data_IF_757822459611
#
_entry.id   IF_757822459611
#
_cell.length_a   1.000
_cell.length_b   1.000
_cell.length_c   1.000
_cell.angle_alpha   90.00
_cell.angle_beta   90.00
_cell.angle_gamma   90.00
#
_symmetry.space_group_name_H-M   'P 1'
#
loop_
_entity.id
_entity.type
_entity.pdbx_description
1 polymer ?
#
# COMPACT_ATOMS: atom_id res chain seq x y z
N UNK A 1 15.51 -9.65 12.64
CA UNK A 1 15.77 -8.65 12.37
C UNK A 1 15.39 -7.28 11.79
N UNK A 2 15.54 -6.01 11.60
CA UNK A 2 14.52 -4.71 11.67
C UNK A 2 15.73 -4.08 10.78
N UNK A 3 14.09 -3.34 9.64
CA UNK A 3 14.46 -2.49 8.34
C UNK A 3 13.58 -1.44 8.18
N UNK A 4 14.16 -0.43 8.45
CA UNK A 4 13.77 0.75 8.22
C UNK A 4 14.53 2.29 7.90
N UNK A 5 14.26 2.57 6.99
CA UNK A 5 15.30 4.31 6.53
C UNK A 5 15.28 5.10 8.03
N UNK A 6 14.51 5.08 8.87
CA UNK A 6 14.78 6.07 10.14
C UNK A 6 15.47 5.34 11.23
N UNK A 7 16.52 5.90 11.36
CA UNK A 7 17.81 5.26 12.45
C UNK A 7 17.23 5.29 14.00
N UNK A 8 16.00 6.56 14.40
CA UNK A 8 15.60 6.13 15.19
C UNK A 8 14.44 5.13 15.98
N UNK A 9 13.71 5.00 14.42
CA UNK A 9 12.78 3.88 14.57
C UNK A 9 13.77 2.41 15.19
N UNK A 10 14.80 2.24 14.12
CA UNK A 10 16.05 1.03 14.51
C UNK A 10 16.33 1.21 15.68
N UNK A 11 16.59 2.15 16.41
CA UNK A 11 17.19 2.09 17.48
C UNK A 11 16.30 2.11 18.45
N UNK A 12 14.46 2.14 18.50
CA UNK A 12 13.64 2.36 19.54
C UNK A 12 13.54 0.66 19.43
N UNK A 13 12.94 -0.10 18.20
CA UNK A 13 12.55 -1.31 17.66
C UNK A 13 13.72 -2.39 18.07
N UNK A 14 15.12 -1.62 18.24
CA UNK A 14 16.04 -2.52 18.67
C UNK A 14 16.30 -2.39 20.27
N UNK A 15 15.92 -1.60 20.81
CA UNK A 15 15.76 -1.94 22.67
C UNK A 15 14.51 -2.36 22.82
N UNK A 16 13.90 -2.34 22.20
CA UNK A 16 12.29 -2.30 22.71
C UNK A 16 12.53 -4.64 22.48
N UNK A 17 13.21 -4.71 21.24
CA UNK A 17 13.43 -6.43 21.04
C UNK A 17 14.12 -6.82 22.15
N UNK A 18 15.64 -6.30 22.12
CA UNK A 18 16.70 -6.63 23.18
C UNK A 18 16.33 -7.19 24.33
N UNK A 19 14.85 -5.94 24.97
CA UNK A 19 14.80 -5.85 26.18
C UNK A 19 13.98 -7.31 26.78
N UNK A 20 13.82 -8.27 25.75
CA UNK A 20 13.03 -9.26 25.69
C UNK A 20 13.92 -10.12 26.07
N UNK A 21 15.29 -10.25 26.40
CA UNK A 21 16.35 -11.28 26.21
C UNK A 21 15.87 -12.07 27.40
N UNK A 22 15.78 -13.15 27.10
CA UNK A 22 16.96 -14.30 25.68
C UNK A 22 15.32 -14.86 25.25
N UNK A 23 14.13 -14.05 25.06
CA UNK A 23 13.47 -14.88 24.36
C UNK A 23 13.38 -14.05 22.62
N UNK A 24 13.84 -12.85 22.69
CA UNK A 24 13.96 -12.46 21.73
C UNK A 24 15.80 -11.72 21.36
N UNK A 25 15.34 -11.23 20.41
CA UNK A 25 16.97 -10.52 20.13
C UNK A 25 17.05 -9.90 19.10
N UNK A 26 17.26 -8.69 18.28
CA UNK A 26 17.75 -8.19 17.56
C UNK A 26 19.01 -8.63 16.62
N UNK A 27 19.08 -9.43 15.97
CA UNK A 27 20.27 -9.70 15.05
C UNK A 27 20.92 -8.60 14.01
N UNK A 28 20.16 -7.58 13.91
CA UNK A 28 20.92 -6.58 12.67
C UNK A 28 19.70 -5.71 12.17
N UNK A 29 20.11 -4.86 11.54
CA UNK A 29 19.37 -3.57 11.36
C UNK A 29 20.00 -3.14 9.64
N UNK A 30 18.87 -2.97 8.75
CA UNK A 30 19.08 -2.39 7.37
C UNK A 30 18.13 -0.90 7.24
N UNK A 31 18.57 -0.48 6.62
CA UNK A 31 18.35 1.28 6.22
C UNK A 31 17.26 0.86 4.80
N UNK A 32 17.89 -0.08 4.38
CA UNK A 32 17.39 0.03 3.04
C UNK A 32 16.78 -1.76 2.38
N UNK A 33 16.01 -1.68 1.37
CA UNK A 33 15.68 -3.19 0.70
C UNK A 33 16.85 -4.18 0.30
N UNK A 34 17.55 -3.30 -0.55
CA UNK A 34 18.92 -4.12 -0.57
C UNK A 34 19.96 -4.49 0.61
N UNK A 35 20.30 -4.10 1.35
CA UNK A 35 20.93 -3.93 2.63
C UNK A 35 19.94 -5.05 3.61
N UNK A 36 18.93 -5.20 3.43
CA UNK A 36 18.09 -6.08 4.02
C UNK A 36 18.45 -7.53 3.53
N UNK A 37 18.56 -7.33 2.15
CA UNK A 37 18.22 -9.07 1.25
C UNK A 37 19.71 -9.47 2.04
N UNK A 38 20.59 -8.55 1.44
CA UNK A 38 21.78 -9.01 2.05
C UNK A 38 22.30 -9.91 3.45
N UNK A 39 21.87 -8.91 4.42
CA UNK A 39 21.82 -8.95 6.26
C UNK A 39 20.88 -10.33 6.24
N UNK A 40 19.69 -10.41 5.37
CA UNK A 40 18.61 -11.62 6.08
C UNK A 40 19.19 -13.30 5.34
N UNK A 41 20.08 -12.87 4.05
CA UNK A 41 20.89 -13.99 3.78
C UNK A 41 21.84 -14.62 4.46
N UNK A 42 22.99 -13.63 5.07
CA UNK A 42 24.05 -13.81 5.94
C UNK A 42 23.45 -14.12 7.76
N UNK A 43 22.46 -13.62 8.42
CA UNK A 43 21.81 -13.78 9.66
C UNK A 43 21.02 -14.34 9.93
N UNK A 44 19.93 -15.05 8.49
CA UNK A 44 19.16 -15.66 9.43
C UNK A 44 17.52 -15.83 9.88
N UNK A 45 17.57 -14.55 9.89
CA UNK A 45 17.04 -14.37 11.28
C UNK A 45 15.37 -15.34 11.23
N UNK A 46 14.80 -15.32 12.09
CA UNK A 46 13.27 -15.82 12.15
C UNK A 46 12.01 -14.80 11.59
N UNK A 47 12.49 -13.88 12.40
CA UNK A 47 11.48 -12.52 11.93
C UNK A 47 12.00 -11.30 11.32
N UNK A 48 11.46 -10.57 10.57
CA UNK A 48 12.27 -9.69 9.66
C UNK A 48 10.63 -8.20 9.93
N UNK A 49 11.17 -7.21 11.27
CA UNK A 49 10.21 -6.42 10.80
C UNK A 49 10.70 -5.67 9.99
N UNK A 50 9.65 -5.03 8.74
CA UNK A 50 9.83 -4.29 7.59
C UNK A 50 9.05 -3.19 7.35
N UNK A 51 9.63 -1.58 7.29
CA UNK A 51 8.96 -0.95 7.05
C UNK A 51 8.43 -1.11 5.55
N UNK A 52 7.38 -0.53 5.24
CA UNK A 52 7.03 -0.30 3.44
C UNK A 52 7.47 1.03 3.10
N UNK A 53 7.83 1.77 3.49
CA UNK A 53 8.02 3.14 3.34
C UNK A 53 9.89 3.76 3.61
N UNK A 54 10.94 3.06 2.76
CA UNK A 54 11.78 2.66 2.59
C UNK A 54 12.81 4.12 2.48
N UNK A 55 12.12 5.20 1.88
CA UNK A 55 12.51 6.23 1.05
C UNK A 55 12.56 6.61 -0.09
N UNK A 56 13.82 5.76 -1.22
CA UNK A 56 13.40 5.40 -2.48
C UNK A 56 13.02 4.16 -3.04
N UNK A 57 13.28 3.45 -2.05
CA UNK A 57 12.70 1.86 -1.70
C UNK A 57 11.58 1.80 -1.62
N UNK A 58 10.78 0.73 -2.04
CA UNK A 58 9.35 0.49 -1.76
C UNK A 58 9.71 -0.84 -1.08
N UNK A 59 9.30 -1.16 0.33
CA UNK A 59 9.29 -2.42 1.22
C UNK A 59 8.60 -3.61 0.74
N UNK A 60 7.20 -3.08 -0.28
CA UNK A 60 6.69 -4.37 -0.90
C UNK A 60 7.30 -5.21 -1.79
N UNK A 61 7.94 -4.46 -2.46
CA UNK A 61 9.09 -4.88 -3.61
C UNK A 61 9.88 -5.83 -2.72
N UNK A 62 10.56 -5.69 -2.13
CA UNK A 62 11.64 -6.39 -1.19
C UNK A 62 11.03 -7.93 -0.79
N UNK A 63 9.82 -7.96 -0.15
CA UNK A 63 9.41 -8.95 0.11
C UNK A 63 9.55 -10.46 -0.62
N UNK A 64 9.52 -10.64 -2.04
CA UNK A 64 9.58 -11.53 -2.84
C UNK A 64 11.40 -12.09 -2.51
N UNK A 65 12.05 -11.14 -2.57
CA UNK A 65 13.70 -11.67 -2.52
C UNK A 65 14.09 -12.27 -1.08
N UNK A 66 13.73 -10.83 -0.40
CA UNK A 66 13.27 -11.27 1.22
C UNK A 66 13.35 -13.47 1.64
N UNK A 67 11.73 -13.63 1.02
CA UNK A 67 11.19 -14.28 0.89
C UNK A 67 12.59 -15.82 0.34
N UNK A 68 12.90 -15.43 -0.89
CA UNK A 68 13.87 -16.31 -1.38
C UNK A 68 15.25 -16.46 -0.91
N UNK A 69 15.33 -15.73 -0.46
CA UNK A 69 17.14 -15.49 0.37
C UNK A 69 16.87 -16.09 1.89
N UNK A 70 16.09 -16.26 2.23
CA UNK A 70 15.65 -16.48 4.06
C UNK A 70 14.19 -17.13 4.09
N UNK A 71 14.51 -17.94 5.02
CA UNK A 71 13.13 -18.99 6.00
C UNK A 71 12.36 -17.60 6.75
N UNK A 72 12.79 -16.53 6.63
CA UNK A 72 12.00 -15.23 7.86
C UNK A 72 10.97 -15.39 7.43
N UNK A 73 10.03 -14.98 8.27
CA UNK A 73 8.63 -14.46 8.51
C UNK A 73 8.33 -13.00 8.43
N UNK A 74 7.92 -12.37 7.45
CA UNK A 74 8.05 -10.91 7.84
C UNK A 74 6.68 -10.33 8.31
N UNK A 75 7.07 -9.52 9.12
CA UNK A 75 5.89 -8.63 9.51
C UNK A 75 6.07 -7.24 9.47
N UNK A 76 5.31 -6.56 9.09
CA UNK A 76 5.42 -4.97 8.23
C UNK A 76 4.75 -3.97 9.36
N UNK A 77 5.88 -3.75 9.55
CA UNK A 77 5.69 -2.25 10.66
C UNK A 77 5.59 -0.81 10.20
N UNK A 78 4.60 -0.44 9.66
CA UNK A 78 4.67 0.98 8.93
C UNK A 78 3.89 2.29 9.80
N UNK A 79 4.01 3.42 9.13
CA UNK A 79 3.42 4.37 9.40
C UNK A 79 2.22 4.61 8.02
N UNK A 80 2.38 4.42 6.93
CA UNK A 80 1.28 4.16 5.79
C UNK A 80 -0.21 3.51 7.07
N UNK A 81 -1.13 4.20 6.37
CA UNK A 81 -2.55 3.77 6.85
C UNK A 81 -3.62 3.25 5.48
N UNK A 82 -2.62 3.09 4.12
CA UNK A 82 -3.58 2.95 2.81
C UNK A 82 -3.66 0.98 2.92
N UNK A 83 -4.80 1.02 3.26
CA UNK A 83 -4.97 -0.85 3.17
C UNK A 83 -4.83 -1.31 2.25
N UNK A 84 -4.80 -0.46 0.68
CA UNK A 84 -4.36 -1.41 -0.53
C UNK A 84 -2.98 -2.03 -0.09
N UNK A 85 -2.31 -0.65 0.22
CA UNK A 85 -0.55 -1.06 0.28
C UNK A 85 -0.36 -2.36 1.56
N UNK A 86 -1.29 -2.27 2.50
CA UNK A 86 -0.86 -3.18 3.42
C UNK A 86 -1.49 -4.66 2.99
N UNK A 87 -2.79 -4.96 2.05
CA UNK A 87 -3.25 -5.89 1.68
C UNK A 87 -2.46 -6.23 0.25
N UNK A 88 -1.48 -5.25 -0.56
CA UNK A 88 -0.36 -5.98 -1.11
C UNK A 88 1.03 -6.36 -0.49
N UNK A 89 1.23 -5.95 0.12
CA UNK A 89 2.42 -6.78 1.36
C UNK A 89 2.16 -7.65 1.70
N UNK A 90 0.88 -8.31 2.39
CA UNK A 90 0.39 -10.12 2.31
C UNK A 90 0.28 -10.55 1.27
N UNK A 91 -0.22 -10.25 0.59
CA UNK A 91 -0.14 -10.89 -0.71
C UNK A 91 1.47 -11.14 -1.72
N UNK A 92 1.94 -10.59 -1.08
CA UNK A 92 3.60 -10.40 -1.40
C UNK A 92 4.21 -11.59 -0.75
N UNK A 93 3.58 -12.11 0.59
CA UNK A 93 3.86 -12.94 1.38
C UNK A 93 4.38 -12.31 3.19
N UNK A 94 3.92 -11.32 3.41
CA UNK A 94 4.05 -10.74 4.75
C UNK A 94 2.79 -11.75 5.41
N UNK A 95 3.67 -11.84 6.65
CA UNK A 95 2.56 -12.79 7.66
C UNK A 95 1.45 -11.71 8.55
N UNK A 96 1.81 -10.25 8.42
CA UNK A 96 0.78 -9.33 9.42
C UNK A 96 1.35 -7.76 8.83
N UNK A 97 0.60 -7.14 9.64
CA UNK A 97 0.77 -5.28 9.11
C UNK A 97 0.72 -4.42 10.66
N UNK A 98 1.46 -4.30 11.23
CA UNK A 98 1.04 -3.62 12.55
C UNK A 98 1.66 -1.96 12.20
N UNK A 99 1.06 -0.98 12.83
CA UNK A 99 0.86 0.39 12.78
C UNK A 99 2.25 0.75 13.56
N UNK A 100 3.02 2.05 13.39
CA UNK A 100 4.23 2.31 13.60
C UNK A 100 3.62 2.91 15.43
N UNK A 101 2.78 3.54 15.52
CA UNK A 101 2.06 4.50 16.50
C UNK A 101 1.75 3.82 17.69
N UNK A 102 1.44 2.03 17.54
CA UNK A 102 0.73 1.37 18.51
C UNK A 102 1.70 1.20 19.36
N UNK A 103 1.21 0.48 20.81
CA UNK A 103 2.04 0.17 21.92
C UNK A 103 2.76 -0.79 21.60
N UNK A 104 3.66 -0.69 22.32
CA UNK A 104 5.26 -1.37 22.28
C UNK A 104 4.98 -3.00 22.36
N UNK A 105 4.04 -3.19 23.30
CA UNK A 105 3.84 -4.73 24.00
C UNK A 105 2.78 -5.60 22.47
N UNK A 106 2.19 -4.65 21.51
CA UNK A 106 1.27 -4.93 20.67
C UNK A 106 2.65 -5.22 19.52
N UNK A 107 3.66 -4.75 19.33
CA UNK A 107 4.52 -5.22 18.71
C UNK A 107 5.02 -6.17 19.10
N UNK A 108 5.54 -6.34 20.07
CA UNK A 108 6.15 -7.75 20.59
C UNK A 108 5.49 -8.99 20.39
N UNK A 109 4.19 -8.87 21.13
CA UNK A 109 3.14 -9.55 20.70
C UNK A 109 2.72 -10.30 19.26
N UNK A 110 2.72 -9.17 17.93
CA UNK A 110 2.63 -9.67 17.05
C UNK A 110 4.47 -10.56 16.46
N UNK A 111 5.35 -9.91 16.78
CA UNK A 111 6.29 -10.51 16.62
C UNK A 111 6.15 -12.21 16.79
N UNK A 112 5.97 -12.39 18.11
CA UNK A 112 5.57 -13.96 18.54
C UNK A 112 4.72 -14.50 18.12
N UNK A 113 3.48 -14.08 17.45
CA UNK A 113 2.25 -14.26 16.54
C UNK A 113 2.93 -14.60 15.49
N UNK A 114 3.48 -14.14 14.44
CA UNK A 114 4.20 -14.18 13.52
C UNK A 114 5.35 -15.33 13.51
N UNK A 115 6.15 -15.31 14.22
CA UNK A 115 7.02 -16.44 14.88
C UNK A 115 6.74 -17.94 15.18
N UNK A 116 5.59 -17.68 15.98
CA UNK A 116 4.64 -19.29 15.66
C UNK A 116 3.95 -19.76 14.72
N UNK A 117 4.47 -19.15 13.18
CA UNK A 117 3.22 -19.01 11.86
C UNK A 117 2.35 -18.77 11.82
N UNK A 118 1.67 -18.12 12.91
CA UNK A 118 0.30 -17.39 12.87
C UNK A 118 0.12 -15.97 12.01
N UNK A 119 -0.81 -15.12 11.60
CA UNK A 119 -1.05 -14.43 11.28
C UNK A 119 -1.67 -13.24 11.71
N UNK A 120 -0.72 -11.96 11.75
CA UNK A 120 -1.55 -10.78 12.46
C UNK A 120 -1.65 -10.09 11.75
N UNK A 121 -3.54 -10.05 11.51
CA UNK A 121 -4.43 -9.69 10.57
C UNK A 121 -5.36 -9.03 11.35
N UNK A 122 -6.19 -8.46 10.76
CA UNK A 122 -7.31 -8.00 11.45
C UNK A 122 -8.52 -8.71 10.89
N UNK A 123 -9.60 -8.90 11.20
CA UNK A 123 -11.07 -9.38 10.18
C UNK A 123 -10.94 -8.89 8.96
N UNK A 124 -11.07 -7.55 9.06
CA UNK A 124 -11.75 -7.00 7.73
C UNK A 124 -10.46 -6.94 6.57
N UNK A 125 -8.97 -7.16 7.16
CA UNK A 125 -8.01 -7.33 6.30
C UNK A 125 -7.39 -8.78 5.97
N UNK A 126 -8.27 -9.98 6.63
CA UNK A 126 -8.43 -11.28 6.49
C UNK A 126 -9.82 -11.42 5.41
N UNK A 127 -10.55 -10.61 5.84
CA UNK A 127 -11.29 -11.10 4.48
C UNK A 127 -11.30 -10.29 2.97
N UNK A 128 -10.80 -9.32 3.09
CA UNK A 128 -10.53 -8.80 2.11
C UNK A 128 -9.31 -9.74 1.49
N UNK A 129 -7.88 -10.33 1.74
CA UNK A 129 -6.97 -11.21 1.91
C UNK A 129 -7.76 -12.35 1.04
N UNK A 130 -8.84 -12.81 1.79
CA UNK A 130 -9.24 -14.45 1.34
C UNK A 130 -10.16 -13.83 -0.15
N UNK A 131 -11.14 -12.76 -0.16
CA UNK A 131 -11.57 -12.73 -1.14
C UNK A 131 -11.34 -12.25 -2.35
N UNK A 132 -10.04 -12.04 -2.15
CA UNK A 132 -8.76 -11.51 -3.30
C UNK A 132 -8.61 -13.23 -3.98
N UNK A 133 -7.83 -13.74 -2.90
CA UNK A 133 -7.25 -15.08 -3.34
C UNK A 133 -8.86 -16.31 -3.87
N UNK A 134 -10.01 -15.58 -3.33
CA UNK A 134 -11.17 -16.73 -3.74
C UNK A 134 -11.21 -16.20 -5.13
N UNK A 135 -11.06 -15.34 -6.00
CA UNK A 135 -11.64 -15.16 -7.22
C UNK A 135 -10.90 -16.13 -7.96
N UNK A 136 -11.45 -17.20 -8.73
CA UNK A 136 -11.21 -17.87 -9.87
C UNK A 136 -11.22 -17.09 -10.91
N UNK A 137 -9.59 -17.01 -11.12
CA UNK A 137 -9.54 -15.85 -12.62
C UNK A 137 -8.79 -14.72 -12.43
N UNK A 138 -8.25 -14.50 -11.15
CA UNK A 138 -7.55 -13.55 -10.91
C UNK A 138 -5.98 -13.91 -12.38
N UNK A 139 -5.97 -13.60 -13.47
CA UNK A 139 -5.04 -13.50 -14.24
C UNK A 139 -3.97 -12.77 -13.36
N UNK A 140 -2.79 -12.58 -13.86
CA UNK A 140 -1.97 -11.63 -13.24
C UNK A 140 -2.04 -10.58 -13.56
N UNK A 141 -2.12 -9.35 -13.12
CA UNK A 141 -2.10 -7.84 -13.14
C UNK A 141 -1.62 -7.47 -14.48
N UNK A 142 -2.68 -7.14 -15.73
CA UNK A 142 -2.38 -7.10 -17.18
C UNK A 142 -1.06 -6.38 -16.73
N UNK A 143 -0.24 -5.95 -17.65
CA UNK A 143 0.91 -5.17 -17.48
C UNK A 143 0.20 -3.50 -17.14
N UNK A 144 -0.81 -3.15 -17.43
CA UNK A 144 -1.66 -1.75 -17.78
C UNK A 144 -2.51 -1.25 -15.94
N UNK A 145 -2.49 -2.75 -15.49
CA UNK A 145 -3.11 -2.63 -13.72
C UNK A 145 -2.21 -2.71 -12.51
N UNK A 146 -0.15 -3.11 -13.70
CA UNK A 146 0.56 -2.70 -12.51
C UNK A 146 0.96 -1.51 -12.69
N UNK A 147 1.01 -0.53 -13.79
CA UNK A 147 1.04 0.44 -14.05
C UNK A 147 0.29 1.46 -13.66
N UNK A 148 -1.47 1.01 -13.09
CA UNK A 148 -1.85 1.68 -12.22
C UNK A 148 -1.49 1.81 -10.77
N UNK A 149 -1.05 0.55 -10.40
CA UNK A 149 -0.69 0.42 -8.83
C UNK A 149 0.51 1.23 -8.34
N UNK A 150 1.49 1.22 -9.38
CA UNK A 150 2.43 2.15 -9.44
C UNK A 150 2.02 3.78 -9.37
N UNK A 151 0.77 4.03 -9.06
CA UNK A 151 0.56 5.35 -8.76
C UNK A 151 -0.29 5.54 -7.54
N UNK A 152 0.68 6.67 -6.28
CA UNK A 152 -0.02 6.85 -5.35
C UNK A 152 -1.52 7.26 -5.01
N UNK A 153 -2.14 7.47 -3.99
CA UNK A 153 -3.79 8.08 -3.89
C UNK A 153 -3.52 9.11 -4.37
N UNK A 154 -2.88 10.22 -4.31
CA UNK A 154 -3.01 11.94 -4.45
C UNK A 154 -3.18 11.92 -6.63
N UNK A 155 -1.57 10.50 -7.05
CA UNK A 155 -1.76 10.67 -8.40
C UNK A 155 -3.17 9.89 -8.91
N UNK A 156 -3.30 8.93 -8.10
CA UNK A 156 -4.92 8.20 -8.50
C UNK A 156 -6.37 9.16 -9.15
N UNK A 157 -6.27 10.43 -8.08
CA UNK A 157 -6.92 11.40 -7.81
C UNK A 157 -6.99 12.30 -8.87
N UNK A 158 -6.25 12.64 -9.18
CA UNK A 158 -5.60 13.87 -10.45
C UNK A 158 -6.10 12.78 -11.88
N UNK A 159 -5.68 11.20 -11.67
CA UNK A 159 -6.09 10.66 -13.05
C UNK A 159 -7.54 10.82 -13.10
N UNK A 160 -8.46 10.37 -11.83
CA UNK A 160 -9.72 10.00 -11.83
C UNK A 160 -10.42 11.37 -12.62
N UNK A 161 -9.94 12.45 -12.13
CA UNK A 161 -10.35 14.01 -12.33
C UNK A 161 -9.96 14.05 -14.19
N UNK A 162 -9.16 13.93 -14.61
CA UNK A 162 -8.42 13.94 -15.90
C UNK A 162 -9.38 12.96 -16.67
N UNK A 163 -9.83 12.14 -16.19
CA UNK A 163 -10.89 10.63 -16.85
C UNK A 163 -12.28 11.31 -16.85
N UNK A 164 -12.71 12.16 -15.61
CA UNK A 164 -14.28 12.41 -15.89
C UNK A 164 -14.56 14.21 -16.18
N UNK A 165 -13.35 14.22 -16.85
CA UNK A 165 -13.48 15.70 -16.80
C UNK A 165 -12.06 16.21 -18.30
N UNK A 166 -13.02 15.74 -19.46
CA UNK A 166 -11.97 15.70 -20.43
C UNK A 166 -12.20 17.17 -20.76
N UNK A 167 -10.53 17.91 -20.66
CA UNK A 167 -10.59 19.29 -21.47
C UNK A 167 -10.47 20.60 -20.28
N UNK A 168 -10.56 19.66 -18.81
CA UNK A 168 -10.49 21.01 -17.47
C UNK A 168 -9.00 21.30 -17.62
N UNK A 169 -9.03 22.59 -17.48
CA UNK A 169 -7.43 23.31 -17.67
C UNK A 169 -6.96 22.79 -16.42
N UNK A 170 -5.62 23.01 -15.51
CA UNK A 170 -4.45 22.68 -14.88
C UNK A 170 -5.10 23.24 -13.56
N UNK A 171 -5.72 24.64 -13.91
CA UNK A 171 -6.49 25.69 -13.00
C UNK A 171 -7.63 24.50 -12.44
N UNK A 172 -8.43 23.91 -13.41
CA UNK A 172 -9.59 24.02 -12.88
C UNK A 172 -9.32 22.31 -12.17
N UNK A 173 -8.19 21.31 -12.46
CA UNK A 173 -8.40 20.23 -11.70
C UNK A 173 -7.54 20.71 -9.99
N UNK A 174 -6.68 21.66 -9.97
CA UNK A 174 -6.55 22.32 -9.08
C UNK A 174 -7.71 22.71 -8.13
N UNK A 175 -8.28 23.69 -8.44
CA UNK A 175 -10.18 23.65 -7.95
C UNK A 175 -10.95 22.60 -7.56
N UNK A 176 -11.01 21.40 -8.12
CA UNK A 176 -11.42 20.81 -7.72
C UNK A 176 -10.95 19.64 -6.63
N UNK A 177 -9.45 19.00 -7.10
CA UNK A 177 -8.68 18.57 -6.03
C UNK A 177 -8.38 19.21 -4.65
N UNK A 178 -8.84 20.67 -4.68
CA UNK A 178 -7.93 21.87 -3.58
C UNK A 178 -6.38 22.11 -3.49
N UNK A 179 -5.47 22.01 -4.34
CA UNK A 179 -4.54 22.14 -4.14
C UNK A 179 -4.00 23.17 -5.46
N UNK A 180 -2.02 23.87 -5.25
CA UNK A 180 -1.63 24.45 -5.84
C UNK A 180 -1.71 23.82 -7.65
N UNK A 181 -2.26 24.47 -8.49
CA UNK A 181 -1.53 24.51 -10.03
C UNK A 181 -0.21 23.71 -10.49
N UNK A 182 0.79 24.19 -9.38
CA UNK A 182 1.82 23.79 -9.08
C UNK A 182 2.03 22.54 -8.70
N UNK A 183 1.13 22.34 -7.89
CA UNK A 183 1.12 20.51 -7.40
C UNK A 183 0.46 19.54 -8.25
N UNK A 184 -0.55 20.03 -9.25
CA UNK A 184 -0.97 19.57 -10.09
C UNK A 184 -0.23 18.91 -11.71
N UNK A 185 0.65 20.12 -11.68
CA UNK A 185 1.85 19.79 -12.30
C UNK A 185 2.96 18.72 -12.27
N UNK A 186 3.18 18.80 -10.87
CA UNK A 186 3.95 17.65 -10.98
C UNK A 186 3.56 16.44 -10.51
N UNK A 187 2.50 16.40 -10.02
CA UNK A 187 1.68 14.95 -10.22
C UNK A 187 1.33 14.76 -11.50
N UNK A 188 0.86 15.32 -12.48
CA UNK A 188 1.07 14.99 -13.94
C UNK A 188 2.62 14.65 -14.60
N UNK A 189 3.21 15.48 -14.18
CA UNK A 189 4.66 14.71 -14.59
C UNK A 189 4.77 13.55 -13.82
N UNK A 190 5.07 13.25 -12.85
CA UNK A 190 5.29 11.80 -12.04
C UNK A 190 4.17 10.52 -12.92
N UNK A 191 2.84 11.26 -13.05
CA UNK A 191 2.06 10.03 -13.69
C UNK A 191 2.36 10.10 -15.03
N UNK A 192 2.92 10.65 -16.04
CA UNK A 192 3.51 10.73 -17.19
C UNK A 192 4.52 9.37 -17.64
N UNK A 193 5.53 9.99 -16.39
CA UNK A 193 6.47 8.80 -16.11
C UNK A 193 6.21 7.52 -15.67
N UNK A 194 5.18 7.21 -15.01
CA UNK A 194 4.92 5.95 -14.43
C UNK A 194 4.18 5.45 -15.44
N UNK A 195 2.66 6.03 -16.28
CA UNK A 195 2.24 5.24 -17.30
C UNK A 195 2.86 5.41 -18.27
N UNK A 196 3.74 5.89 -18.47
CA UNK A 196 4.80 5.80 -20.23
C UNK A 196 4.45 7.05 -21.10
N UNK A 197 3.10 7.53 -20.63
CA UNK A 197 2.32 8.79 -21.16
C UNK A 197 2.82 10.15 -21.47
N UNK A 198 2.91 10.63 -23.04
CA UNK A 198 3.76 11.91 -23.47
C UNK A 198 3.28 13.19 -23.08
N UNK A 199 1.63 12.78 -22.63
CA UNK A 199 0.59 14.09 -22.56
C UNK A 199 -0.14 13.88 -22.35
N UNK A 200 -1.24 15.02 -21.74
CA UNK A 200 -2.49 14.84 -20.99
C UNK A 200 -3.58 13.97 -22.07
N UNK A 201 -3.42 14.25 -23.26
CA UNK A 201 -4.07 13.59 -24.59
C UNK A 201 -4.19 12.01 -23.95
N UNK A 202 -3.02 11.82 -24.09
CA UNK A 202 -2.92 10.71 -23.67
C UNK A 202 -3.17 10.10 -22.39
N UNK A 203 -2.98 10.69 -21.82
CA UNK A 203 -3.64 10.21 -20.26
C UNK A 203 -5.33 9.92 -20.00
N UNK A 204 -5.63 10.92 -20.34
CA UNK A 204 -6.84 11.03 -21.27
C UNK A 204 -7.63 10.07 -21.36
N UNK A 205 -6.76 9.49 -22.65
CA UNK A 205 -7.00 7.96 -23.36
C UNK A 205 -6.63 7.29 -22.70
N UNK A 206 -5.96 6.76 -22.25
CA UNK A 206 -5.07 6.08 -20.70
C UNK A 206 -6.51 5.82 -20.14
N UNK A 207 -6.87 6.80 -18.96
CA UNK A 207 -7.43 6.61 -18.10
C UNK A 207 -8.72 5.79 -18.90
N UNK A 208 -9.72 6.44 -20.25
CA UNK A 208 -10.79 6.48 -20.31
C UNK A 208 -11.15 5.13 -20.69
N UNK A 209 -10.02 3.97 -20.73
CA UNK A 209 -9.92 2.71 -20.97
C UNK A 209 -10.27 2.07 -19.93
N UNK A 210 -10.47 2.49 -19.05
CA UNK A 210 -10.20 2.30 -17.46
C UNK A 210 -12.04 2.68 -16.57
N UNK A 211 -12.11 3.75 -16.83
CA UNK A 211 -13.53 4.53 -16.30
C UNK A 211 -14.71 2.91 -16.78
N UNK A 212 -14.41 2.87 -18.09
CA UNK A 212 -15.78 1.78 -18.38
C UNK A 212 -15.20 0.37 -17.45
N UNK A 213 -14.59 0.25 -17.06
CA UNK A 213 -14.48 -1.26 -16.06
C UNK A 213 -15.36 -1.72 -15.18
N UNK A 214 -15.11 -0.06 -14.23
CA UNK A 214 -15.55 -0.08 -12.60
C UNK A 214 -16.91 1.06 -12.62
N UNK A 215 -17.84 0.28 -12.89
CA UNK A 215 -19.56 0.89 -12.61
C UNK A 215 -20.05 -0.59 -12.85
N UNK A 216 -20.68 -1.48 -11.91
CA UNK A 216 -22.03 -0.90 -10.97
C UNK A 216 -22.28 -0.81 -9.22
N UNK A 217 -22.01 -0.65 -8.64
CA UNK A 217 -22.57 -1.15 -7.31
C UNK A 217 -22.96 -0.33 -5.85
N UNK A 218 -23.68 1.33 -6.62
CA UNK A 218 -24.29 2.25 -5.97
C UNK A 218 -25.00 2.93 -6.46
N UNK A 219 -25.94 3.09 -6.98
CA UNK A 219 -27.39 3.59 -7.50
C UNK A 219 -28.32 2.81 -7.36
N UNK A 220 -28.98 2.60 -6.12
CA UNK A 220 -30.40 2.31 -6.37
C UNK A 220 -30.72 2.97 -4.97
N UNK A 221 -31.58 3.85 -5.00
CA UNK A 221 -32.67 4.05 -3.73
C UNK A 221 -32.38 5.63 -3.62
N UNK A 222 -32.94 6.72 -4.13
CA UNK A 222 -33.48 7.65 -3.51
C UNK A 222 -34.58 8.21 -4.16
N UNK A 223 -35.81 7.36 -4.00
CA UNK A 223 -36.89 7.24 -4.44
C UNK A 223 -37.75 8.95 -3.68
N UNK A 224 -37.57 10.10 -4.38
CA UNK A 224 -38.20 11.10 -4.01
C UNK A 224 -39.82 11.29 -4.34
N UNK A 225 -40.47 10.40 -4.28
CA UNK A 225 -42.06 10.26 -4.34
C UNK A 225 -42.64 11.41 -4.05
N UNK A 226 -43.05 11.69 -5.52
CA UNK A 226 -44.06 12.91 -5.42
C UNK A 226 -45.65 12.90 -4.85
N UNK A 227 -45.78 13.49 -3.45
CA UNK A 227 -46.93 13.98 -3.15
C UNK A 227 -47.63 15.11 -3.57
N UNK A 228 -48.09 15.79 -4.86
CA UNK A 228 -49.27 16.23 -4.82
C UNK A 228 -50.12 16.20 -5.61
N UNK A 229 -51.52 16.30 -4.94
CA UNK A 229 -52.88 15.99 -5.87
C UNK A 229 -53.87 15.73 -4.40
N UNK A 230 -54.06 17.45 -4.68
CA UNK A 230 -56.10 17.17 -4.20
C UNK A 230 -56.97 16.64 -3.54
N UNK A 231 -57.42 17.72 -2.94
CA UNK A 231 -58.41 18.55 -3.08
C UNK A 231 -59.68 18.23 -2.08
N UNK A 232 -60.43 19.47 -1.97
CA UNK A 232 -61.88 19.22 -1.79
C UNK A 232 -61.31 20.43 -0.05
#
# INVERSE_FOLDING_TARGET
>A
MLVDDHRTVLWGLEKLVNGERPRMEAVGCAASGTEAIDLAAKLRPDVILLDIDLGEDNGVEAIPDLLACSNAKILIVTGLRDQAVHDAAVLAGARGVIQKECAAELILKAIECVHGGELWLDRAATSRIVARLSRPGAAAPTPQEQELAQLTGREREVVDVVANHAGASTKAIADLLHISEHTVRNHLTSIYGKLGVLNRLELFVYASKFAGKEAPAARAGVDVGRRYANGN
#
